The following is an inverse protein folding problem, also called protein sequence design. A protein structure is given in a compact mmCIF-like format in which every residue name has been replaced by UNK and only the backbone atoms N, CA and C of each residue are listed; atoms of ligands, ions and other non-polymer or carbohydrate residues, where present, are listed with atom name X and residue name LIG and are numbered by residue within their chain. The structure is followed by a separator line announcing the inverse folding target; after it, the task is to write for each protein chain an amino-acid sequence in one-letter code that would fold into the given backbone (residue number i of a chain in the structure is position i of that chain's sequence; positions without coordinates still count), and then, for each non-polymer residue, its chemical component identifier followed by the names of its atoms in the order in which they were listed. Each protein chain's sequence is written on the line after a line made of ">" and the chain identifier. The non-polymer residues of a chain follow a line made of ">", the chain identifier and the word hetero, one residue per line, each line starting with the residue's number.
data_IF_970299256771
#
_entry.id   IF_970299256771
#
_cell.length_a   1.000
_cell.length_b   1.000
_cell.length_c   1.000
_cell.angle_alpha   90.00
_cell.angle_beta   90.00
_cell.angle_gamma   90.00
#
_symmetry.space_group_name_H-M   'P 1'
#
loop_
_entity.id
_entity.type
_entity.pdbx_description
1 polymer ?
#
# COMPACT_ATOMS: atom_id res chain seq x y z
N UNK A 1 -35.67 -21.75 -0.88
CA UNK A 1 -35.82 -20.38 -1.09
C UNK A 1 -34.95 -19.91 -2.52
N UNK A 2 -35.93 -19.36 -3.43
CA UNK A 2 -34.83 -18.45 -4.94
C UNK A 2 -34.03 -18.63 -4.93
N UNK A 3 -32.86 -18.01 -5.41
CA UNK A 3 -31.45 -17.33 -5.48
C UNK A 3 -31.87 -15.75 -5.74
N UNK A 4 -33.43 -15.60 -6.39
CA UNK A 4 -33.78 -14.64 -6.59
C UNK A 4 -34.01 -13.36 -5.08
N UNK A 5 -34.71 -14.30 -4.11
CA UNK A 5 -35.41 -13.78 -2.86
C UNK A 5 -33.78 -13.87 -2.12
N UNK A 6 -32.83 -14.94 -2.06
CA UNK A 6 -31.71 -14.21 -1.45
C UNK A 6 -30.99 -13.17 -1.91
N UNK A 7 -30.64 -12.72 -3.01
CA UNK A 7 -30.35 -11.57 -3.74
C UNK A 7 -30.95 -10.48 -3.07
N UNK A 8 -32.11 -10.29 -2.98
CA UNK A 8 -33.04 -9.12 -2.78
C UNK A 8 -32.83 -8.92 -1.14
N UNK A 9 -33.38 -10.07 -0.32
CA UNK A 9 -32.55 -9.78 0.77
C UNK A 9 -31.13 -9.34 1.27
N UNK A 10 -30.29 -9.43 0.82
CA UNK A 10 -29.10 -8.97 1.16
C UNK A 10 -29.05 -7.93 0.57
N UNK A 11 -29.41 -7.00 -0.69
CA UNK A 11 -29.97 -5.42 -0.68
C UNK A 11 -29.89 -5.02 -0.05
N UNK A 12 -31.56 -5.53 0.87
CA UNK A 12 -32.29 -4.86 1.81
C UNK A 12 -30.85 -4.94 3.09
N UNK A 13 -30.66 -5.74 3.34
CA UNK A 13 -29.66 -5.56 4.53
C UNK A 13 -28.66 -4.87 4.79
N UNK A 14 -28.53 -4.44 3.02
CA UNK A 14 -27.10 -3.59 2.89
C UNK A 14 -27.74 -2.31 3.15
N UNK A 15 -29.17 -1.93 2.30
CA UNK A 15 -29.44 -0.76 2.62
C UNK A 15 -29.65 -0.56 3.92
N UNK A 16 -30.18 -1.12 5.05
CA UNK A 16 -29.80 -0.84 6.14
C UNK A 16 -29.02 -0.31 7.11
N UNK A 17 -27.43 -0.62 6.49
CA UNK A 17 -26.30 -0.88 7.20
C UNK A 17 -26.31 0.87 6.57
N UNK A 18 -26.34 1.18 5.47
CA UNK A 18 -25.97 2.44 4.56
C UNK A 18 -26.56 3.52 4.98
N UNK A 19 -28.35 3.24 5.16
CA UNK A 19 -28.65 4.19 6.06
C UNK A 19 -28.51 4.45 7.34
N UNK A 20 -27.96 3.52 8.33
CA UNK A 20 -27.58 3.82 9.87
C UNK A 20 -26.47 4.62 9.43
N UNK A 21 -25.09 4.17 8.67
CA UNK A 21 -23.78 4.76 8.79
C UNK A 21 -24.21 6.31 8.30
N UNK A 22 -25.09 6.95 7.20
CA UNK A 22 -25.57 7.87 6.91
C UNK A 22 -26.25 8.25 8.23
N UNK A 23 -26.46 7.90 8.62
CA UNK A 23 -27.40 8.73 9.99
C UNK A 23 -26.48 9.20 11.19
N UNK A 24 -25.27 8.11 11.02
CA UNK A 24 -24.19 8.89 12.27
C UNK A 24 -23.45 9.88 11.72
N UNK A 25 -22.92 9.84 10.05
CA UNK A 25 -22.24 11.06 9.37
C UNK A 25 -23.40 12.03 9.60
N UNK A 26 -24.54 12.11 9.54
CA UNK A 26 -25.40 13.28 9.53
C UNK A 26 -25.04 13.68 11.33
N UNK A 27 -25.45 13.12 12.42
CA UNK A 27 -25.27 13.14 13.60
C UNK A 27 -23.75 13.76 13.61
N UNK A 28 -22.69 13.72 13.21
CA UNK A 28 -21.29 13.96 12.92
C UNK A 28 -21.27 15.23 12.49
N UNK A 29 -21.89 15.57 11.42
CA UNK A 29 -21.88 16.95 10.45
C UNK A 29 -21.78 17.85 11.34
N UNK A 30 -20.88 18.97 10.93
CA UNK A 30 -20.81 20.09 11.48
C UNK A 30 -20.03 20.19 13.02
N UNK A 31 -19.65 19.33 13.36
CA UNK A 31 -19.17 19.32 15.11
C UNK A 31 -17.84 18.41 15.10
N UNK A 32 -17.83 18.16 14.16
CA UNK A 32 -16.08 17.37 13.87
C UNK A 32 -15.42 17.51 12.83
N UNK A 33 -14.10 17.26 12.22
CA UNK A 33 -13.51 17.34 10.95
C UNK A 33 -13.98 16.60 10.24
N UNK A 34 -13.72 16.67 8.70
CA UNK A 34 -14.08 15.69 7.66
C UNK A 34 -13.13 14.13 7.87
N UNK A 35 -12.04 14.97 7.96
CA UNK A 35 -11.20 13.49 8.69
C UNK A 35 -11.87 12.76 9.81
N UNK A 36 -12.14 12.92 10.70
CA UNK A 36 -12.69 12.35 12.23
C UNK A 36 -13.77 11.60 11.47
N UNK A 37 -14.69 12.24 11.01
CA UNK A 37 -15.92 11.82 10.62
C UNK A 37 -15.79 10.37 9.78
N UNK A 38 -14.97 10.41 8.82
CA UNK A 38 -15.15 9.12 8.21
C UNK A 38 -13.97 8.49 9.21
N UNK A 39 -13.27 8.54 9.88
CA UNK A 39 -12.58 7.72 10.54
C UNK A 39 -13.54 6.94 11.27
N UNK A 40 -14.44 7.51 11.88
CA UNK A 40 -15.37 7.14 13.00
C UNK A 40 -16.57 6.01 11.96
N UNK A 41 -16.55 6.59 10.96
CA UNK A 41 -18.05 5.92 10.26
C UNK A 41 -16.83 4.63 9.71
N UNK A 42 -15.68 4.51 9.67
CA UNK A 42 -15.03 3.32 9.07
C UNK A 42 -15.16 2.52 10.05
N UNK A 43 -14.90 3.36 11.56
CA UNK A 43 -14.56 2.06 12.50
C UNK A 43 -16.27 1.24 12.81
N UNK A 44 -16.97 2.09 12.69
CA UNK A 44 -18.69 1.81 12.89
C UNK A 44 -19.17 0.27 11.98
N UNK A 45 -18.50 0.86 10.70
CA UNK A 45 -18.75 -0.13 9.52
C UNK A 45 -17.73 -1.36 9.64
N UNK A 46 -16.31 -1.49 10.45
CA UNK A 46 -15.26 -2.73 10.65
C UNK A 46 -16.65 -3.13 11.62
N UNK A 47 -16.88 -2.51 12.47
CA UNK A 47 -18.00 -3.18 14.11
C UNK A 47 -19.06 -3.77 13.87
N UNK A 48 -19.91 -2.97 12.52
CA UNK A 48 -20.64 -3.90 12.34
C UNK A 48 -20.82 -5.07 11.34
N UNK A 49 -19.48 -5.34 10.42
CA UNK A 49 -18.71 -6.40 9.73
C UNK A 49 -18.48 -7.45 10.35
N UNK A 50 -17.65 -7.32 12.20
CA UNK A 50 -17.29 -8.02 13.11
C UNK A 50 -18.40 -9.00 13.21
N UNK A 51 -19.31 -8.12 13.97
CA UNK A 51 -20.43 -8.15 14.62
C UNK A 51 -21.42 -9.23 14.03
N UNK A 52 -21.79 -9.07 12.46
CA UNK A 52 -22.17 -9.86 11.62
C UNK A 52 -21.46 -11.21 11.26
N UNK A 53 -20.37 -11.24 10.92
CA UNK A 53 -19.48 -12.43 10.86
C UNK A 53 -19.43 -13.15 11.95
N UNK A 54 -19.56 -12.49 13.42
CA UNK A 54 -20.05 -13.60 14.59
C UNK A 54 -20.95 -14.03 14.73
N UNK A 55 -22.35 -13.25 14.20
CA UNK A 55 -23.32 -14.24 14.24
C UNK A 55 -23.51 -15.16 13.07
N UNK A 56 -23.39 -14.91 11.73
CA UNK A 56 -23.53 -15.43 10.96
C UNK A 56 -22.61 -16.42 10.64
N UNK A 57 -21.34 -16.22 10.78
CA UNK A 57 -20.35 -17.45 10.25
C UNK A 57 -19.41 -17.02 9.17
N UNK A 58 -18.43 -17.83 8.95
CA UNK A 58 -17.82 -17.40 8.01
C UNK A 58 -18.23 -18.00 6.76
N UNK A 59 -18.93 -16.99 5.78
CA UNK A 59 -18.79 -17.98 4.47
C UNK A 59 -20.54 -17.62 4.04
N UNK A 60 -21.45 -17.21 5.68
CA UNK A 60 -22.84 -17.18 5.48
C UNK A 60 -23.29 -15.71 5.39
N UNK A 61 -24.40 -15.38 4.43
CA UNK A 61 -24.67 -14.35 3.92
C UNK A 61 -25.62 -13.60 5.23
N UNK A 62 -25.78 -12.01 5.28
CA UNK A 62 -26.46 -11.99 6.31
C UNK A 62 -27.65 -11.59 5.96
N UNK A 63 -28.60 -12.11 7.00
CA UNK A 63 -29.92 -11.96 6.38
C UNK A 63 -30.42 -10.41 7.76
N UNK A 64 -31.70 -9.95 6.91
CA UNK A 64 -32.16 -8.87 7.09
C UNK A 64 -32.42 -8.93 8.71
N UNK A 65 -32.51 -10.18 9.48
CA UNK A 65 -33.09 -10.11 10.71
C UNK A 65 -31.60 -10.00 11.70
N UNK A 66 -30.30 -10.50 10.96
CA UNK A 66 -29.20 -10.50 11.35
C UNK A 66 -28.58 -8.94 11.57
N UNK A 67 -28.77 -7.92 11.01
CA UNK A 67 -28.35 -6.60 10.85
C UNK A 67 -29.50 -6.02 11.78
N UNK A 68 -30.85 -6.50 11.73
CA UNK A 68 -31.14 -5.42 12.57
C UNK A 68 -31.30 -5.92 14.13
N UNK A 69 -30.83 -7.12 14.38
CA UNK A 69 -30.24 -7.24 15.80
C UNK A 69 -28.47 -7.21 15.69
N UNK A 70 -27.85 -6.67 15.08
CA UNK A 70 -26.70 -6.26 15.33
C UNK A 70 -26.75 -4.79 15.22
N UNK A 71 -28.02 -3.72 14.45
CA UNK A 71 -27.98 -2.48 14.43
C UNK A 71 -28.85 -2.16 16.18
N UNK A 72 -29.40 -3.45 16.48
CA UNK A 72 -29.69 -2.65 17.94
C UNK A 72 -28.78 -2.79 19.22
N UNK A 73 -27.97 -3.99 18.83
CA UNK A 73 -26.22 -3.60 19.83
C UNK A 73 -25.68 -2.64 20.13
N UNK A 74 -25.50 -1.66 18.62
CA UNK A 74 -24.76 -0.35 18.40
C UNK A 74 -24.97 0.59 19.53
N UNK A 75 -23.93 1.55 19.73
CA UNK A 75 -24.54 2.27 20.48
C UNK A 75 -25.61 3.27 19.38
N UNK A 76 -26.71 4.02 20.27
CA UNK A 76 -26.93 5.56 19.45
C UNK A 76 -26.30 6.17 18.76
N UNK A 77 -26.47 7.06 17.67
CA UNK A 77 -25.78 8.02 17.01
C UNK A 77 -25.13 9.31 17.67
N UNK A 78 -26.08 9.52 19.01
CA UNK A 78 -25.95 9.92 19.69
C UNK A 78 -24.72 10.20 21.08
N UNK A 79 -23.99 8.96 21.06
CA UNK A 79 -23.16 8.33 21.41
C UNK A 79 -21.94 8.44 21.38
N UNK A 80 -21.90 8.89 19.66
CA UNK A 80 -20.31 9.50 19.35
C UNK A 80 -20.13 10.92 19.05
N UNK A 81 -21.12 11.57 19.69
CA UNK A 81 -20.90 13.10 20.03
C UNK A 81 -19.66 13.54 21.19
N UNK A 82 -19.66 12.84 22.22
CA UNK A 82 -18.93 12.75 22.87
C UNK A 82 -17.30 13.04 23.05
N UNK A 83 -17.00 12.74 21.88
CA UNK A 83 -15.55 12.69 21.44
C UNK A 83 -14.84 13.75 21.25
N UNK A 84 -15.94 15.33 20.96
CA UNK A 84 -15.07 16.40 20.74
C UNK A 84 -15.33 17.04 21.68
N UNK A 85 -15.63 17.32 23.48
CA UNK A 85 -16.00 18.16 24.53
C UNK A 85 -14.59 18.16 25.24
N UNK A 86 -13.38 17.66 24.70
CA UNK A 86 -12.25 17.27 25.53
C UNK A 86 -12.33 16.97 26.78
N UNK A 87 -12.99 15.93 27.24
CA UNK A 87 -13.17 14.72 28.44
C UNK A 87 -12.49 13.84 27.97
N UNK A 88 -11.00 13.36 27.81
CA UNK A 88 -10.57 12.22 28.19
C UNK A 88 -11.69 11.18 28.57
N UNK A 89 -12.29 10.58 27.69
CA UNK A 89 -13.12 9.29 27.99
C UNK A 89 -11.98 8.03 28.09
N UNK A 90 -11.43 7.74 29.00
CA UNK A 90 -10.67 6.25 29.41
C UNK A 90 -11.82 5.44 29.39
N UNK A 91 -11.60 4.72 28.12
CA UNK A 91 -12.77 3.48 28.33
C UNK A 91 -12.10 2.64 29.20
N UNK A 92 -12.87 2.02 30.30
CA UNK A 92 -12.13 1.00 30.90
C UNK A 92 -11.91 -0.42 29.94
N UNK A 93 -10.13 -0.32 29.80
CA UNK A 93 -9.57 -1.34 28.70
C UNK A 93 -9.77 -2.52 29.25
N UNK A 94 -10.85 -3.17 29.69
CA UNK A 94 -11.85 -4.37 29.39
C UNK A 94 -10.09 -5.41 29.31
N UNK A 95 -9.17 -5.98 30.11
CA UNK A 95 -8.48 -6.62 30.14
C UNK A 95 -8.79 -8.15 29.39
N UNK A 96 -9.32 -8.30 28.32
CA UNK A 96 -9.27 -9.59 27.79
C UNK A 96 -7.85 -10.43 27.87
N UNK A 97 -7.69 -11.32 28.06
CA UNK A 97 -7.02 -12.34 27.84
C UNK A 97 -7.20 -12.65 26.50
N UNK A 98 -7.42 -12.31 25.34
CA UNK A 98 -7.72 -13.11 24.11
C UNK A 98 -6.10 -13.06 23.66
N UNK A 99 -6.04 -14.94 23.68
CA UNK A 99 -5.73 -15.19 23.04
C UNK A 99 -6.40 -15.58 21.47
N UNK A 100 -5.78 -14.00 20.81
CA UNK A 100 -5.88 -14.19 19.37
C UNK A 100 -4.55 -14.69 19.03
N UNK A 101 -4.99 -15.92 18.29
CA UNK A 101 -3.74 -15.87 16.96
C UNK A 101 -3.64 -14.34 16.76
N UNK A 102 -2.27 -14.25 16.63
CA UNK A 102 -1.51 -12.94 16.14
C UNK A 102 -1.62 -13.50 14.46
N UNK A 103 -2.74 -13.06 13.86
CA UNK A 103 -2.36 -12.96 12.37
C UNK A 103 -1.94 -11.54 12.83
N UNK A 104 -0.52 -11.77 13.46
CA UNK A 104 0.06 -10.70 13.01
C UNK A 104 -0.09 -9.56 12.06
N UNK A 105 -0.65 -7.98 13.47
CA UNK A 105 -1.19 -6.72 11.97
C UNK A 105 0.18 -6.20 12.11
N UNK A 106 0.95 -6.92 10.84
CA UNK A 106 1.85 -6.43 10.31
C UNK A 106 1.36 -5.03 9.47
N UNK A 107 2.29 -3.85 10.73
CA UNK A 107 1.77 -3.07 10.66
C UNK A 107 1.87 -2.11 9.11
N UNK A 108 0.80 -1.19 8.50
CA UNK A 108 0.81 -0.83 7.04
C UNK A 108 2.16 -0.34 6.49
N UNK A 109 2.60 0.59 7.75
CA UNK A 109 4.28 0.71 8.01
C UNK A 109 5.37 -0.44 7.14
N UNK A 110 5.54 -1.58 7.42
CA UNK A 110 6.09 -2.40 7.16
C UNK A 110 6.31 -2.75 5.60
N UNK A 111 4.99 -2.75 4.97
CA UNK A 111 5.05 -2.69 3.67
C UNK A 111 5.45 -1.64 2.80
N UNK A 112 5.29 -0.53 3.63
CA UNK A 112 5.97 0.52 2.45
C UNK A 112 7.21 0.34 3.09
N UNK A 113 8.05 0.10 4.07
CA UNK A 113 9.53 0.00 4.52
C UNK A 113 9.92 -1.08 3.53
N UNK A 114 9.27 -1.95 3.20
CA UNK A 114 9.85 -2.72 1.99
C UNK A 114 10.01 -2.37 1.22
N UNK A 115 8.65 -1.51 0.30
CA UNK A 115 9.08 -1.15 -0.59
C UNK A 115 10.02 -0.33 -1.03
N UNK A 116 10.35 0.51 0.17
CA UNK A 116 11.52 1.75 0.19
C UNK A 116 12.87 1.09 -0.16
N UNK A 117 12.85 -0.14 1.22
CA UNK A 117 14.28 -1.00 0.90
C UNK A 117 14.64 -1.21 -0.35
N UNK A 118 13.58 -1.86 -0.99
CA UNK A 118 13.36 -2.67 -2.54
C UNK A 118 14.04 -1.48 -3.26
N UNK A 119 13.13 -0.28 -3.68
CA UNK A 119 13.99 0.75 -4.24
C UNK A 119 15.33 1.20 -4.09
N UNK A 120 15.80 1.20 -2.98
CA UNK A 120 17.13 1.73 -3.06
C UNK A 120 17.93 0.59 -3.24
N UNK A 121 17.84 -0.61 -2.94
CA UNK A 121 18.55 -2.15 -3.21
C UNK A 121 18.97 -2.03 -5.27
N UNK A 122 17.47 -1.85 -5.68
CA UNK A 122 17.67 -1.92 -6.93
C UNK A 122 18.12 -0.50 -7.86
N UNK A 123 18.43 0.84 -7.01
CA UNK A 123 19.05 2.21 -7.32
C UNK A 123 21.13 1.35 -7.12
N UNK A 124 21.17 0.53 -6.07
CA UNK A 124 22.56 0.64 -6.02
C UNK A 124 22.94 -0.49 -7.07
N UNK A 125 21.98 -2.03 -7.15
CA UNK A 125 22.37 -2.84 -8.55
C UNK A 125 22.74 -2.39 -9.60
N UNK A 126 21.47 -1.23 -9.80
CA UNK A 126 21.93 -0.32 -11.33
C UNK A 126 22.90 0.76 -11.42
N UNK A 127 23.37 1.27 -10.44
CA UNK A 127 25.08 1.57 -10.57
C UNK A 127 26.07 0.92 -10.30
N UNK A 128 26.05 -0.25 -9.91
CA UNK A 128 27.00 -1.19 -9.91
C UNK A 128 27.17 -2.33 -11.27
N UNK A 129 25.93 -2.27 -12.06
CA UNK A 129 26.09 -2.76 -13.60
C UNK A 129 26.64 -1.66 -14.44
N UNK A 130 26.15 -0.60 -14.02
CA UNK A 130 26.50 0.79 -14.90
C UNK A 130 27.69 0.96 -14.86
N UNK A 131 28.67 0.68 -13.48
CA UNK A 131 30.02 0.79 -13.45
C UNK A 131 30.81 -0.44 -13.71
N UNK A 132 29.81 -1.41 -14.00
CA UNK A 132 30.73 -2.42 -14.87
C UNK A 132 31.00 -2.71 -16.19
N UNK A 133 29.91 -2.00 -16.55
CA UNK A 133 29.91 -1.54 -18.29
C UNK A 133 31.56 -1.00 -18.73
N UNK A 134 31.97 -0.37 -18.16
CA UNK A 134 33.28 0.78 -18.69
C UNK A 134 34.69 -0.80 -18.69
N UNK A 135 34.49 -1.36 -17.72
CA UNK A 135 35.42 -2.33 -17.19
C UNK A 135 35.35 -3.84 -18.43
N UNK A 136 33.48 -4.17 -18.63
CA UNK A 136 33.50 -5.17 -19.84
C UNK A 136 33.93 -4.48 -21.20
N UNK A 137 33.80 -3.15 -21.05
CA UNK A 137 34.78 -2.64 -22.52
C UNK A 137 35.85 -2.29 -22.75
N UNK A 138 36.64 -2.34 -21.59
CA UNK A 138 38.02 -2.67 -21.64
C UNK A 138 38.60 -4.02 -21.73
N UNK A 139 37.58 -4.62 -21.29
CA UNK A 139 37.81 -6.07 -21.40
C UNK A 139 37.80 -6.96 -23.02
N UNK A 140 36.97 -6.21 -23.42
CA UNK A 140 36.24 -6.18 -24.56
C UNK A 140 37.18 -5.83 -25.77
N UNK A 141 37.67 -4.57 -25.37
CA UNK A 141 39.15 -4.04 -26.07
C UNK A 141 40.14 -5.30 -26.43
N UNK A 142 40.22 -5.37 -24.79
CA UNK A 142 41.84 -6.01 -24.61
C UNK A 142 42.14 -7.41 -25.47
N UNK A 143 40.57 -8.44 -25.34
CA UNK A 143 40.79 -9.22 -25.83
C UNK A 143 40.24 -9.48 -27.67
N UNK A 144 39.93 -8.64 -27.72
CA UNK A 144 39.45 -8.11 -29.30
C UNK A 144 38.31 -9.53 -29.67
N UNK A 145 37.41 -9.09 -28.33
CA UNK A 145 36.20 -10.00 -28.62
C UNK A 145 35.12 -9.34 -28.51
N UNK A 146 34.09 -9.90 -29.72
CA UNK A 146 33.13 -9.25 -30.14
C UNK A 146 31.73 -9.42 -29.30
N UNK A 147 32.03 -10.97 -28.96
CA UNK A 147 31.00 -11.46 -27.95
C UNK A 147 30.80 -11.06 -26.49
N UNK A 148 32.26 -10.53 -25.84
CA UNK A 148 32.54 -10.07 -24.66
C UNK A 148 31.84 -8.26 -24.72
N UNK A 149 31.90 -7.68 -25.94
CA UNK A 149 31.48 -6.18 -26.56
C UNK A 149 29.81 -6.15 -26.54
N UNK A 150 29.18 -7.07 -27.27
CA UNK A 150 27.73 -6.90 -27.47
C UNK A 150 27.41 -7.66 -26.11
N UNK A 151 27.35 -8.67 -25.62
CA UNK A 151 26.73 -9.51 -24.94
C UNK A 151 27.08 -8.85 -23.23
N UNK A 152 28.52 -8.80 -23.18
CA UNK A 152 28.86 -8.15 -21.63
C UNK A 152 28.73 -6.66 -21.80
N UNK A 153 28.84 -5.54 -22.77
CA UNK A 153 28.55 -4.08 -22.14
C UNK A 153 26.99 -3.84 -22.50
N UNK A 154 26.72 -4.83 -23.47
CA UNK A 154 24.88 -4.78 -23.79
C UNK A 154 24.06 -5.13 -22.85
N UNK A 155 24.12 -6.01 -22.06
CA UNK A 155 23.79 -7.05 -20.84
C UNK A 155 23.89 -5.83 -19.78
N UNK A 156 25.23 -5.41 -19.40
CA UNK A 156 25.15 -4.38 -18.08
C UNK A 156 24.55 -2.90 -18.85
N UNK A 157 24.12 -2.56 -19.85
CA UNK A 157 23.61 -1.02 -20.25
C UNK A 157 22.03 -1.51 -20.13
N UNK A 158 21.31 -2.78 -20.48
CA UNK A 158 20.39 -3.17 -20.54
C UNK A 158 19.64 -3.54 -19.15
N UNK A 159 20.51 -3.76 -18.04
CA UNK A 159 19.65 -4.52 -16.36
C UNK A 159 20.54 -2.82 -15.72
N UNK A 160 21.18 -2.05 -15.94
CA UNK A 160 21.63 -0.85 -15.37
C UNK A 160 19.93 -0.02 -16.29
N UNK A 161 19.72 0.24 -17.36
CA UNK A 161 18.12 0.72 -17.43
C UNK A 161 17.11 0.39 -17.05
N UNK A 162 16.96 -1.34 -17.32
CA UNK A 162 16.24 -1.81 -16.06
C UNK A 162 15.85 -1.58 -14.89
N UNK A 163 17.27 -1.35 -14.12
CA UNK A 163 17.08 -1.16 -12.85
C UNK A 163 16.64 0.15 -11.99
N UNK A 164 17.57 1.24 -13.06
CA UNK A 164 17.60 2.72 -12.95
C UNK A 164 16.05 2.65 -13.24
N UNK A 165 15.34 2.89 -14.00
CA UNK A 165 13.62 3.07 -14.37
C UNK A 165 13.43 2.48 -13.25
N UNK A 166 13.07 1.18 -12.78
CA UNK A 166 12.21 0.20 -11.42
C UNK A 166 12.81 1.44 -10.38
N UNK A 167 13.89 1.62 -9.95
CA UNK A 167 13.94 2.36 -8.65
C UNK A 167 13.21 3.99 -8.81
N UNK A 168 13.49 4.35 -9.80
CA UNK A 168 12.56 5.75 -10.26
C UNK A 168 11.08 5.43 -10.04
N UNK A 169 10.40 4.76 -10.59
CA UNK A 169 9.18 3.82 -10.21
C UNK A 169 8.95 3.98 -8.62
N UNK A 170 9.79 3.10 -8.65
CA UNK A 170 9.11 2.93 -6.80
C UNK A 170 9.61 3.89 -6.07
N UNK A 171 10.64 4.83 -6.24
CA UNK A 171 10.63 6.18 -6.11
C UNK A 171 9.43 7.40 -5.42
N UNK A 172 8.58 7.01 -7.08
CA UNK A 172 7.84 7.98 -7.21
C UNK A 172 6.16 7.53 -6.30
N UNK A 173 6.25 6.07 -6.49
CA UNK A 173 5.44 5.74 -5.79
C UNK A 173 4.80 5.93 -4.29
N UNK A 174 6.62 5.57 -3.08
CA UNK A 174 6.38 5.61 -2.25
C UNK A 174 6.54 7.66 -1.40
N UNK A 175 6.05 7.74 -2.61
CA UNK A 175 5.85 9.52 -2.69
C UNK A 175 6.88 10.54 -1.62
N UNK A 176 8.23 9.90 -2.03
CA UNK A 176 9.41 10.80 -1.46
C UNK A 176 9.13 10.63 0.31
N UNK A 177 8.63 9.87 0.91
CA UNK A 177 8.04 10.03 2.20
C UNK A 177 9.36 9.20 2.96
N UNK A 178 10.53 8.18 2.77
CA UNK A 178 11.25 7.64 2.92
C UNK A 178 12.46 7.94 2.48
N UNK A 179 13.78 7.76 3.23
CA UNK A 179 15.06 8.53 3.14
C UNK A 179 15.05 7.53 1.98
N UNK A 180 15.14 6.27 1.83
CA UNK A 180 15.61 5.02 1.11
C UNK A 180 15.15 5.22 -0.17
N UNK A 181 13.57 6.04 -0.86
CA UNK A 181 13.08 6.37 -1.44
C UNK A 181 14.21 7.62 -2.25
N UNK A 182 14.20 8.45 -1.64
CA UNK A 182 15.33 9.33 -1.96
C UNK A 182 16.54 8.81 -2.43
N UNK A 183 17.63 8.12 -1.88
CA UNK A 183 18.50 7.53 -2.44
C UNK A 183 18.28 6.82 -4.06
N UNK A 184 17.22 5.85 -3.51
CA UNK A 184 16.82 5.19 -5.03
C UNK A 184 16.80 5.99 -6.33
N UNK A 185 15.87 7.20 -5.65
CA UNK A 185 15.65 8.52 -6.79
C UNK A 185 17.22 8.89 -7.37
N UNK A 186 17.81 9.40 -6.62
CA UNK A 186 19.08 10.34 -7.00
C UNK A 186 20.13 8.74 -7.53
N UNK A 187 20.21 7.80 -6.74
CA UNK A 187 20.58 6.46 -7.70
C UNK A 187 20.62 6.10 -8.91
N UNK A 188 19.12 6.20 -9.16
CA UNK A 188 18.50 6.14 -10.42
C UNK A 188 18.83 7.03 -11.62
N UNK A 189 18.70 8.26 -10.94
CA UNK A 189 19.18 9.41 -11.91
C UNK A 189 20.27 9.54 -12.68
N UNK A 190 21.21 9.02 -11.88
CA UNK A 190 22.83 9.26 -11.94
C UNK A 190 23.02 8.06 -12.80
N UNK A 191 22.43 6.64 -12.71
CA UNK A 191 22.64 5.70 -12.96
C UNK A 191 22.00 6.11 -14.47
N UNK A 192 21.02 6.45 -15.50
CA UNK A 192 20.44 6.48 -16.44
C UNK A 192 21.23 7.46 -17.06
N UNK A 193 21.84 8.88 -16.29
CA UNK A 193 22.71 9.85 -16.94
C UNK A 193 24.13 9.14 -17.55
N UNK A 194 24.82 8.23 -16.56
CA UNK A 194 25.96 7.27 -16.81
C UNK A 194 25.67 6.42 -18.21
N UNK A 195 24.49 5.98 -18.55
CA UNK A 195 24.34 4.93 -19.14
C UNK A 195 24.02 5.71 -20.37
N UNK A 196 23.07 6.93 -20.63
CA UNK A 196 23.31 7.85 -21.83
C UNK A 196 24.59 8.37 -22.00
N UNK A 197 25.54 9.05 -21.36
CA UNK A 197 26.90 9.54 -21.67
C UNK A 197 27.74 8.27 -22.15
N UNK A 198 27.71 6.91 -21.30
CA UNK A 198 28.47 5.97 -22.12
C UNK A 198 27.67 5.72 -23.56
N UNK A 199 26.47 5.97 -23.88
CA UNK A 199 25.64 5.46 -25.28
C UNK A 199 26.38 6.39 -26.35
N UNK A 200 26.49 7.83 -25.82
CA UNK A 200 26.58 9.03 -26.75
C UNK A 200 28.47 8.78 -26.80
N UNK A 201 28.94 8.17 -25.94
CA UNK A 201 30.63 8.26 -26.45
C UNK A 201 31.22 7.08 -27.30
N UNK A 202 29.90 6.06 -27.19
CA UNK A 202 29.87 4.82 -28.50
C UNK A 202 29.55 5.23 -29.69
N UNK A 203 28.43 5.81 -29.76
CA UNK A 203 28.16 6.67 -30.92
C UNK A 203 29.03 7.55 -31.72
N UNK A 204 29.77 8.18 -31.01
CA UNK A 204 30.28 9.70 -31.47
C UNK A 204 32.02 9.30 -31.12
N UNK A 205 32.58 7.81 -30.91
CA UNK A 205 33.69 7.84 -30.76
C UNK A 205 34.03 7.23 -31.37
N UNK A 206 35.05 7.23 -33.12
CA UNK A 206 35.99 6.47 -33.62
C UNK A 206 36.62 5.28 -33.01
N UNK A 207 36.41 4.54 -32.32
CA UNK A 207 36.81 3.17 -32.32
C UNK A 207 36.90 2.26 -32.58
#
# INVERSE_FOLDING_TARGET
>A
MSTAEMSMATNTARALIEARLETVERALFGRISRAERLDIVGEVESRIDELLRERCGLGNEPTREDVLAVLAKLDPPEAYLDFGSGEEFRMPRFERPVRYALSEMVPADERLRKHAFVSGACGIVGLLAALAAPLAFFVAVQTDSTLIFFGGVGFCALTSLVTGTAALIFAGLSRLKSPWAITGLVLGVVTEMLVLIGMLTLMFGDY
#
